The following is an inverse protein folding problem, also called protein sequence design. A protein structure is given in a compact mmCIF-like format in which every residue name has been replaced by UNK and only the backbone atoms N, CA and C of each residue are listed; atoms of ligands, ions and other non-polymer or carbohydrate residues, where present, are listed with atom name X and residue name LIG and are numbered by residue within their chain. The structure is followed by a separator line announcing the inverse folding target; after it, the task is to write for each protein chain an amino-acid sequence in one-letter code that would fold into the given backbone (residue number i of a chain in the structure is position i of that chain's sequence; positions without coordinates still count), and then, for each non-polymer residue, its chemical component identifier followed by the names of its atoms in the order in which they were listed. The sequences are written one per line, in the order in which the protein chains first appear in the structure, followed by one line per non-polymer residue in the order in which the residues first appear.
data_IF_453389405058
#
_entry.id   IF_453389405058
#
_cell.length_a   1.000
_cell.length_b   1.000
_cell.length_c   1.000
_cell.angle_alpha   90.00
_cell.angle_beta   90.00
_cell.angle_gamma   90.00
#
_symmetry.space_group_name_H-M   'P 1'
#
loop_
_entity.id
_entity.type
_entity.pdbx_description
1 polymer ?
#
# COMPACT_ATOMS: atom_id res chain seq x y z
N UNK A 1 -9.11 10.58 0.80
CA UNK A 1 -9.69 9.51 0.07
C UNK A 1 -10.24 8.34 1.24
N UNK A 2 -11.24 7.53 0.47
CA UNK A 2 -11.63 6.26 1.56
C UNK A 2 -11.23 5.25 0.61
N UNK A 3 -10.47 3.76 1.47
CA UNK A 3 -10.33 2.85 1.24
C UNK A 3 -11.14 1.80 1.67
N UNK A 4 -12.07 1.09 1.23
CA UNK A 4 -13.48 0.41 1.57
C UNK A 4 -12.59 -1.21 1.32
N UNK A 5 -13.11 -2.28 2.09
CA UNK A 5 -12.93 -3.37 1.84
C UNK A 5 -14.12 -4.20 1.87
N UNK A 6 -14.49 -5.36 1.17
CA UNK A 6 -15.56 -5.25 0.68
C UNK A 6 -16.01 -6.86 1.26
N UNK A 7 -15.10 -7.46 2.62
CA UNK A 7 -15.20 -8.18 3.24
C UNK A 7 -15.93 -8.98 4.13
N UNK A 8 -16.37 -7.81 4.92
CA UNK A 8 -17.67 -7.77 6.28
C UNK A 8 -17.08 -9.16 7.06
N UNK A 9 -17.97 -10.18 7.26
CA UNK A 9 -17.64 -11.55 7.94
C UNK A 9 -17.36 -12.40 7.51
N UNK A 10 -16.26 -12.34 6.04
CA UNK A 10 -16.09 -13.41 5.10
C UNK A 10 -15.15 -14.08 5.29
N UNK A 11 -14.17 -13.32 5.87
CA UNK A 11 -12.67 -13.31 5.99
C UNK A 11 -12.11 -13.84 6.89
N UNK A 12 -11.35 -14.97 7.07
CA UNK A 12 -11.34 -15.91 8.27
C UNK A 12 -9.41 -16.50 8.11
N UNK A 13 -8.61 -16.56 9.85
CA UNK A 13 -7.47 -16.59 8.98
C UNK A 13 -6.31 -15.64 8.35
N UNK A 14 -5.73 -16.42 7.72
CA UNK A 14 -4.68 -15.79 6.84
C UNK A 14 -5.34 -14.55 5.95
N UNK A 15 -6.26 -15.21 5.13
CA UNK A 15 -6.98 -13.81 4.62
C UNK A 15 -7.22 -13.03 5.28
N UNK A 16 -8.05 -13.06 6.30
CA UNK A 16 -8.07 -11.78 7.45
C UNK A 16 -6.87 -11.29 7.42
N UNK A 17 -5.69 -11.74 8.80
CA UNK A 17 -4.29 -11.76 8.75
C UNK A 17 -3.57 -10.50 7.33
N UNK A 18 -3.91 -10.70 6.06
CA UNK A 18 -3.18 -10.15 5.21
C UNK A 18 -4.25 -9.13 4.71
N UNK A 19 -5.50 -9.00 5.02
CA UNK A 19 -6.13 -7.82 5.02
C UNK A 19 -5.68 -6.55 6.19
N UNK A 20 -5.90 -7.00 7.14
CA UNK A 20 -5.22 -6.09 8.60
C UNK A 20 -4.01 -5.76 8.44
N UNK A 21 -3.17 -6.44 8.23
CA UNK A 21 -1.64 -6.10 7.39
C UNK A 21 -1.41 -4.82 6.51
N UNK A 22 -2.39 -5.09 5.11
CA UNK A 22 -2.83 -4.23 4.09
C UNK A 22 -3.20 -2.69 4.42
N UNK A 23 -4.80 -3.01 5.30
CA UNK A 23 -4.78 -1.84 5.89
C UNK A 23 -4.07 -0.93 7.52
N UNK A 24 -3.33 -2.18 7.67
CA UNK A 24 -2.39 -0.97 8.59
C UNK A 24 -1.32 -0.66 8.17
N UNK A 25 -0.64 -0.85 6.92
CA UNK A 25 -0.01 -0.04 5.92
C UNK A 25 -0.71 0.91 5.10
N UNK A 26 -1.90 1.16 4.95
CA UNK A 26 -2.42 2.48 4.53
C UNK A 26 -2.87 3.43 5.57
N UNK A 27 -3.03 2.72 7.09
CA UNK A 27 -3.45 4.12 7.80
C UNK A 27 -1.93 4.64 8.45
N UNK A 28 -0.55 3.64 8.46
CA UNK A 28 0.66 3.94 8.36
C UNK A 28 1.59 4.77 7.09
N UNK A 29 0.38 4.87 6.25
CA UNK A 29 1.07 5.64 4.81
C UNK A 29 1.71 6.85 5.45
N UNK A 30 2.94 7.73 5.25
CA UNK A 30 3.95 8.84 5.11
C UNK A 30 3.23 9.89 4.44
N UNK A 31 2.13 9.70 3.29
CA UNK A 31 1.06 10.43 2.72
C UNK A 31 0.27 11.05 3.15
N UNK A 32 -0.31 9.97 4.12
CA UNK A 32 -1.60 10.32 4.94
C UNK A 32 -1.32 11.24 6.29
N UNK A 33 -1.67 12.87 6.24
CA UNK A 33 -1.27 13.83 6.94
C UNK A 33 -2.66 12.79 8.51
N UNK A 34 -3.71 12.20 8.57
CA UNK A 34 -4.79 12.20 8.94
C UNK A 34 -5.41 11.11 8.96
N UNK A 35 -5.55 10.12 9.92
CA UNK A 35 -6.44 8.80 9.19
C UNK A 35 -7.68 8.77 10.09
N UNK A 36 -9.13 8.70 9.81
CA UNK A 36 -9.72 8.00 10.31
C UNK A 36 -10.49 6.48 10.22
N UNK A 37 -10.23 5.79 10.61
CA UNK A 37 -10.84 4.09 10.95
C UNK A 37 -12.06 3.91 11.13
N UNK A 38 -12.75 3.41 9.99
CA UNK A 38 -13.91 3.31 10.21
C UNK A 38 -14.91 1.72 10.43
N UNK A 39 -15.00 1.12 11.47
CA UNK A 39 -15.60 -0.28 11.66
C UNK A 39 -17.00 -0.19 11.48
N UNK A 40 -17.85 -1.37 11.51
CA UNK A 40 -19.19 -1.37 11.68
C UNK A 40 -19.73 -1.72 13.00
N UNK A 41 -18.79 -2.52 13.44
CA UNK A 41 -18.77 -3.25 14.95
C UNK A 41 -18.89 -4.44 14.83
N UNK A 42 -19.58 -5.09 13.67
CA UNK A 42 -19.91 -6.68 14.12
C UNK A 42 -19.35 -7.31 12.57
N UNK A 43 -18.23 -6.86 11.99
CA UNK A 43 -17.14 -7.22 11.01
C UNK A 43 -15.89 -8.14 11.98
N UNK A 44 -15.32 -8.89 10.82
CA UNK A 44 -14.58 -10.01 11.37
C UNK A 44 -13.39 -9.19 11.73
N UNK A 45 -12.97 -7.88 11.35
CA UNK A 45 -11.47 -7.06 11.20
C UNK A 45 -12.51 -5.76 12.82
N UNK A 46 -12.85 -6.45 13.72
CA UNK A 46 -12.72 -5.33 14.84
C UNK A 46 -11.55 -4.48 15.12
N UNK A 47 -12.54 -3.52 15.11
CA UNK A 47 -11.22 -2.50 15.64
C UNK A 47 -9.85 -2.34 16.85
N UNK A 48 -10.42 -3.15 17.60
CA UNK A 48 -9.60 -3.72 18.28
C UNK A 48 -8.22 -4.76 18.68
N UNK A 49 -9.09 -5.77 17.39
CA UNK A 49 -7.95 -6.63 16.97
C UNK A 49 -7.48 -5.78 15.83
N UNK A 50 -7.71 -4.96 15.39
CA UNK A 50 -6.93 -4.52 13.84
C UNK A 50 -5.78 -3.49 14.39
N UNK A 51 -5.78 -2.28 15.68
CA UNK A 51 -4.83 -1.98 16.22
C UNK A 51 -3.37 -2.88 16.51
N UNK A 52 -3.63 -3.43 17.28
CA UNK A 52 -2.65 -4.52 16.67
C UNK A 52 -1.44 -4.62 15.77
N UNK A 53 -2.00 -4.71 14.61
CA UNK A 53 -1.84 -4.39 13.52
C UNK A 53 -1.41 -3.11 13.17
N UNK A 54 -1.80 -2.22 13.34
CA UNK A 54 -0.85 -0.75 13.43
C UNK A 54 -0.36 -0.37 14.13
N UNK A 55 -0.26 -1.35 15.13
CA UNK A 55 1.29 -0.76 16.11
C UNK A 55 0.96 0.77 16.89
N UNK A 56 2.09 0.77 17.34
CA UNK A 56 2.17 2.32 18.45
C UNK A 56 2.21 3.12 16.64
N UNK A 57 0.72 4.26 17.41
CA UNK A 57 0.21 5.63 16.22
C UNK A 57 -0.34 6.95 17.28
N UNK A 58 -0.03 7.69 16.73
CA UNK A 58 -0.48 9.26 16.84
C UNK A 58 -1.68 9.41 17.32
N UNK A 59 -2.60 9.39 18.35
CA UNK A 59 -3.62 9.51 18.87
C UNK A 59 -4.56 10.79 18.27
N UNK A 60 -3.89 11.70 18.10
CA UNK A 60 -3.90 12.75 17.04
C UNK A 60 -4.55 12.80 15.79
N UNK A 61 -3.51 11.90 15.14
CA UNK A 61 -3.76 11.46 13.60
C UNK A 61 -4.55 10.15 13.46
N UNK A 62 -4.80 9.74 14.24
CA UNK A 62 -5.98 8.30 13.73
C UNK A 62 -6.71 8.08 14.75
N UNK A 63 -7.61 8.00 14.27
CA UNK A 63 -8.75 8.36 15.29
C UNK A 63 -9.86 7.40 14.69
N UNK A 64 -10.77 6.43 15.44
CA UNK A 64 -11.49 5.24 15.10
C UNK A 64 -13.09 5.75 15.35
N UNK A 65 -13.75 4.94 14.99
CA UNK A 65 -15.30 4.78 15.22
C UNK A 65 -15.95 3.95 14.87
N UNK A 66 -16.52 3.26 15.72
CA UNK A 66 -17.93 2.21 15.64
C UNK A 66 -18.95 2.58 15.51
N UNK A 67 -19.77 2.29 14.07
CA UNK A 67 -20.98 2.74 14.07
C UNK A 67 -21.99 2.60 15.13
N UNK A 68 -22.27 0.85 15.11
CA UNK A 68 -23.44 0.70 15.91
C UNK A 68 -22.91 1.05 17.39
N UNK A 69 -21.62 1.59 17.91
CA UNK A 69 -21.34 2.29 19.33
C UNK A 69 -22.04 4.06 19.69
N UNK A 70 -22.48 4.87 18.11
CA UNK A 70 -23.25 5.67 18.31
C UNK A 70 -24.43 5.98 17.68
N UNK A 71 -24.97 7.15 18.63
CA UNK A 71 -26.55 6.89 18.10
C UNK A 71 -26.95 7.79 16.63
N UNK A 72 -25.93 8.72 16.28
CA UNK A 72 -25.68 9.17 14.72
C UNK A 72 -24.93 9.58 14.12
N UNK A 73 -24.68 8.67 13.47
CA UNK A 73 -22.90 7.76 13.09
C UNK A 73 -22.23 9.31 12.56
N UNK A 74 -23.51 9.67 11.53
CA UNK A 74 -22.83 10.67 10.58
C UNK A 74 -22.40 12.27 11.15
N UNK A 75 -23.14 12.56 12.43
CA UNK A 75 -22.70 13.75 13.33
C UNK A 75 -21.35 13.43 13.73
N UNK A 76 -21.27 12.11 14.56
CA UNK A 76 -20.12 11.57 15.17
C UNK A 76 -19.02 11.47 14.59
N UNK A 77 -19.02 10.81 13.46
CA UNK A 77 -18.08 11.09 11.83
C UNK A 77 -17.37 12.48 11.56
N UNK A 78 -18.34 13.02 11.21
CA UNK A 78 -17.92 14.75 11.06
C UNK A 78 -17.10 15.62 12.37
N UNK A 79 -17.30 15.04 13.60
CA UNK A 79 -17.04 16.11 14.51
C UNK A 79 -15.29 14.94 14.69
N UNK A 80 -15.13 13.76 14.20
CA UNK A 80 -13.92 13.49 14.28
C UNK A 80 -12.86 13.97 12.84
N UNK A 81 -13.79 13.92 11.88
CA UNK A 81 -13.07 14.43 10.56
C UNK A 81 -12.69 15.85 11.05
N UNK A 82 -13.30 17.17 11.12
CA UNK A 82 -13.48 18.26 11.55
C UNK A 82 -11.87 18.31 12.73
N UNK A 83 -11.97 17.48 13.67
CA UNK A 83 -10.30 17.48 14.29
C UNK A 83 -9.48 16.63 13.46
N UNK A 84 -9.74 15.61 12.50
CA UNK A 84 -8.50 15.14 11.69
C UNK A 84 -8.22 16.09 10.69
N UNK A 85 -9.24 17.05 10.35
CA UNK A 85 -9.05 18.31 9.59
C UNK A 85 -8.02 19.42 10.03
N UNK A 86 -8.13 19.85 10.88
CA UNK A 86 -7.41 20.76 11.90
C UNK A 86 -6.14 20.38 12.06
N UNK A 87 -5.83 18.87 12.42
CA UNK A 87 -4.55 18.05 12.77
C UNK A 87 -3.72 18.42 11.63
N UNK A 88 -4.62 18.17 10.19
CA UNK A 88 -3.97 17.73 9.31
C UNK A 88 -3.21 19.09 8.33
N UNK A 89 -3.70 20.59 8.95
CA UNK A 89 -4.18 21.73 8.51
C UNK A 89 -2.56 22.15 8.94
N UNK A 90 -2.06 21.43 10.18
CA UNK A 90 -0.61 21.89 10.52
C UNK A 90 0.73 22.20 9.66
N UNK A 91 0.49 20.57 8.89
CA UNK A 91 1.07 20.37 8.15
C UNK A 91 1.50 21.29 6.90
N UNK A 92 2.81 21.96 6.37
CA UNK A 92 3.16 22.64 5.46
C UNK A 92 3.98 21.96 4.50
N UNK A 93 3.90 22.23 3.03
CA UNK A 93 5.10 21.57 2.10
C UNK A 93 5.93 21.94 2.26
N UNK A 94 7.26 20.79 2.27
CA UNK A 94 9.00 21.40 2.17
C UNK A 94 9.35 20.90 0.81
N UNK A 95 10.14 21.44 0.67
CA UNK A 95 11.16 21.45 -0.83
C UNK A 95 12.00 19.61 0.06
N UNK A 96 12.25 18.72 -1.11
CA UNK A 96 12.87 17.43 -0.59
C UNK A 96 13.85 17.26 -1.63
N UNK A 97 14.48 16.33 -1.40
CA UNK A 97 15.48 15.89 -2.95
C UNK A 97 14.49 15.06 -3.46
N UNK A 98 14.79 14.73 -4.73
CA UNK A 98 14.37 13.46 -5.43
C UNK A 98 14.48 12.06 -5.34
N UNK A 99 15.66 12.18 -4.45
CA UNK A 99 15.31 11.01 -3.88
C UNK A 99 15.07 10.30 -2.77
N UNK A 100 14.39 11.43 -2.06
CA UNK A 100 13.09 10.66 -0.76
C UNK A 100 11.91 10.27 -1.72
N UNK A 101 11.61 10.53 -2.61
CA UNK A 101 10.13 9.89 -3.97
C UNK A 101 10.82 8.61 -4.22
N UNK A 102 9.51 7.61 -3.77
CA UNK A 102 9.24 6.45 -4.38
C UNK A 102 8.02 6.55 -5.05
N UNK A 103 7.83 5.49 -6.38
CA UNK A 103 6.90 5.27 -6.81
C UNK A 103 6.89 4.20 -7.12
N UNK A 104 5.70 3.13 -7.03
CA UNK A 104 5.05 2.08 -7.06
C UNK A 104 4.61 1.97 -8.40
N UNK A 105 4.80 0.99 -9.01
CA UNK A 105 4.63 1.05 -10.44
C UNK A 105 3.66 -0.13 -10.45
N UNK A 106 2.38 -0.49 -11.73
CA UNK A 106 2.02 -1.70 -11.71
C UNK A 106 0.66 -1.16 -12.65
N UNK A 107 0.61 -2.58 -12.99
CA UNK A 107 -0.09 -2.71 -14.47
C UNK A 107 -1.55 -2.18 -14.80
N UNK A 108 -1.90 -1.46 -15.65
CA UNK A 108 -3.15 -0.79 -15.60
C UNK A 108 -4.15 -1.76 -16.64
N UNK A 109 -4.62 -1.14 -17.48
CA UNK A 109 -5.75 -1.88 -18.19
C UNK A 109 -5.23 -3.31 -18.78
N UNK A 110 -3.81 -3.48 -19.46
CA UNK A 110 -3.35 -4.60 -19.92
C UNK A 110 -3.65 -4.85 -21.25
N UNK A 111 -3.52 -3.81 -22.41
CA UNK A 111 -4.35 -3.54 -23.84
C UNK A 111 -2.66 -3.38 -24.38
N UNK A 112 -3.02 -4.30 -25.83
CA UNK A 112 -2.05 -4.57 -26.53
C UNK A 112 -1.15 -3.69 -26.75
N UNK A 113 -1.48 -2.21 -26.79
CA UNK A 113 -0.42 -1.09 -27.20
C UNK A 113 0.17 -0.50 -26.00
N UNK A 114 -0.18 -1.49 -24.65
CA UNK A 114 0.95 -0.71 -23.45
C UNK A 114 2.58 -1.00 -23.62
N UNK A 115 2.45 -2.00 -24.17
CA UNK A 115 4.24 -2.41 -24.41
C UNK A 115 4.73 -1.48 -25.71
N UNK A 116 3.95 -0.95 -26.10
CA UNK A 116 4.61 -0.13 -27.12
C UNK A 116 4.83 1.66 -26.71
N UNK A 117 3.90 1.64 -25.76
CA UNK A 117 3.47 3.09 -25.38
C UNK A 117 3.79 3.52 -23.74
N UNK A 118 2.72 3.36 -23.00
CA UNK A 118 3.32 3.36 -21.63
C UNK A 118 4.07 2.64 -20.76
N UNK A 119 4.14 1.32 -21.04
CA UNK A 119 5.38 0.58 -20.47
C UNK A 119 6.98 1.55 -20.89
N UNK A 120 7.10 1.27 -22.55
CA UNK A 120 8.71 2.46 -21.94
C UNK A 120 8.19 3.72 -21.59
N UNK A 121 7.23 4.21 -21.75
CA UNK A 121 7.53 5.25 -21.23
C UNK A 121 7.51 5.29 -19.05
N UNK A 122 7.09 4.68 -18.72
CA UNK A 122 7.10 4.36 -17.24
C UNK A 122 8.37 3.87 -17.58
N UNK A 123 9.18 3.04 -18.23
CA UNK A 123 10.44 2.53 -18.03
C UNK A 123 10.98 4.22 -18.29
N UNK A 124 11.56 4.63 -18.84
CA UNK A 124 12.01 6.10 -18.78
C UNK A 124 11.87 6.58 -17.58
N UNK A 125 10.83 7.09 -17.17
CA UNK A 125 10.42 7.46 -15.87
C UNK A 125 11.04 6.78 -14.83
N UNK A 126 11.45 5.69 -14.62
CA UNK A 126 11.93 5.11 -13.91
C UNK A 126 13.55 5.38 -13.98
N UNK A 127 13.53 5.49 -14.64
CA UNK A 127 15.71 5.66 -15.16
C UNK A 127 15.74 7.35 -14.74
N UNK A 128 14.90 7.81 -14.91
CA UNK A 128 15.71 9.15 -14.72
C UNK A 128 15.15 9.44 -13.33
N UNK A 129 14.06 8.75 -12.71
CA UNK A 129 14.14 8.80 -11.36
C UNK A 129 15.33 8.08 -10.45
N UNK A 130 15.53 7.01 -11.15
CA UNK A 130 17.01 6.45 -10.79
C UNK A 130 18.49 7.41 -10.70
N UNK A 131 18.23 7.78 -12.01
CA UNK A 131 19.27 8.98 -11.78
C UNK A 131 19.17 10.09 -11.00
N UNK A 132 18.03 10.21 -10.13
CA UNK A 132 18.24 11.31 -8.80
C UNK A 132 18.12 10.82 -7.68
N UNK A 133 18.66 9.37 -7.46
CA UNK A 133 18.35 8.58 -6.39
C UNK A 133 17.11 8.30 -6.19
N UNK A 134 16.19 8.52 -6.63
CA UNK A 134 14.75 8.14 -6.30
C UNK A 134 14.52 6.66 -6.81
N UNK A 135 13.50 6.15 -6.09
CA UNK A 135 13.08 4.58 -6.09
C UNK A 135 12.50 4.17 -6.89
N UNK A 136 11.79 3.40 -7.61
CA UNK A 136 10.93 3.07 -8.44
C UNK A 136 10.76 1.40 -7.87
N UNK A 137 9.31 1.03 -7.57
CA UNK A 137 8.93 -0.59 -6.84
C UNK A 137 7.72 -0.78 -8.21
N UNK A 138 8.88 -2.30 -8.55
CA UNK A 138 7.81 -3.00 -9.29
C UNK A 138 7.14 -4.03 -8.85
N UNK A 139 5.71 -4.05 -9.10
CA UNK A 139 4.87 -4.97 -8.89
C UNK A 139 4.78 -5.99 -9.05
N UNK A 140 3.46 -7.22 -9.00
CA UNK A 140 3.24 -8.48 -10.09
C UNK A 140 4.45 -8.88 -9.96
N UNK A 141 4.98 -9.92 -9.35
CA UNK A 141 5.91 -10.92 -9.74
C UNK A 141 5.64 -11.58 -10.95
N UNK A 142 4.39 -11.99 -11.11
CA UNK A 142 4.10 -12.77 -12.67
C UNK A 142 4.44 -11.99 -13.67
N UNK A 143 4.36 -10.57 -13.72
CA UNK A 143 4.74 -9.99 -15.25
C UNK A 143 6.26 -9.94 -15.21
N UNK A 144 6.80 -10.23 -14.47
CA UNK A 144 8.43 -10.27 -14.68
C UNK A 144 8.42 -11.77 -15.32
N UNK A 145 8.03 -12.46 -15.42
CA UNK A 145 8.50 -13.34 -16.01
C UNK A 145 8.84 -13.57 -17.63
N UNK A 146 9.80 -14.46 -18.15
CA UNK A 146 10.49 -13.21 -19.56
C UNK A 146 11.50 -12.39 -19.41
N UNK A 147 11.63 -11.70 -18.63
CA UNK A 147 12.12 -10.24 -18.70
C UNK A 147 13.52 -10.73 -17.04
N UNK A 148 13.32 -12.17 -16.26
CA UNK A 148 14.26 -12.13 -15.30
C UNK A 148 15.60 -12.07 -15.44
N UNK A 149 16.04 -12.27 -16.48
CA UNK A 149 17.75 -11.56 -16.75
C UNK A 149 17.87 -10.04 -16.66
N UNK A 150 16.94 -9.22 -17.20
CA UNK A 150 17.00 -8.38 -17.55
C UNK A 150 17.26 -7.70 -16.17
N UNK A 151 16.58 -7.95 -14.84
CA UNK A 151 16.40 -7.97 -13.29
C UNK A 151 17.54 -8.04 -12.83
N UNK A 152 17.70 -9.63 -12.99
CA UNK A 152 18.96 -10.28 -12.42
C UNK A 152 20.01 -9.64 -12.75
N UNK A 153 20.24 -9.24 -13.77
CA UNK A 153 21.80 -8.07 -14.20
C UNK A 153 21.95 -6.96 -14.47
N UNK A 154 20.86 -6.26 -13.09
CA UNK A 154 20.63 -4.72 -12.88
C UNK A 154 20.83 -5.36 -11.17
N UNK A 155 21.35 -6.21 -10.88
CA UNK A 155 21.23 -6.51 -9.19
C UNK A 155 22.99 -6.01 -8.68
N UNK A 156 22.42 -5.02 -7.75
CA UNK A 156 23.99 -4.40 -7.53
C UNK A 156 25.01 -5.58 -6.55
N UNK A 157 24.92 -6.38 -6.46
CA UNK A 157 25.46 -7.62 -5.58
C UNK A 157 24.84 -8.91 -5.94
N UNK A 158 25.58 -9.83 -5.51
CA UNK A 158 25.43 -11.13 -5.25
C UNK A 158 24.35 -11.53 -4.81
N UNK A 159 24.18 -11.09 -3.29
CA UNK A 159 23.24 -11.35 -2.30
C UNK A 159 22.06 -10.74 -3.10
N UNK A 160 21.86 -9.72 -3.34
CA UNK A 160 20.44 -9.40 -4.60
C UNK A 160 20.04 -10.03 -5.63
N UNK A 161 21.24 -10.56 -5.94
CA UNK A 161 20.95 -11.07 -7.34
C UNK A 161 20.21 -12.41 -6.89
N UNK A 162 20.73 -13.37 -5.74
CA UNK A 162 19.76 -14.76 -5.30
C UNK A 162 18.61 -14.20 -4.93
N UNK A 163 18.49 -12.87 -4.19
CA UNK A 163 16.52 -12.49 -3.94
C UNK A 163 15.98 -12.27 -5.19
N UNK A 164 16.38 -11.92 -5.96
CA UNK A 164 16.09 -11.91 -7.42
C UNK A 164 15.41 -13.39 -7.76
N UNK A 165 16.18 -14.22 -7.56
CA UNK A 165 15.95 -15.66 -8.22
C UNK A 165 15.14 -16.42 -7.38
N UNK A 166 15.54 -16.48 -6.06
CA UNK A 166 14.13 -16.92 -5.65
C UNK A 166 12.63 -16.24 -5.32
N UNK A 167 12.46 -14.65 -5.32
CA UNK A 167 11.27 -14.13 -5.52
C UNK A 167 10.89 -14.78 -6.54
N UNK A 168 11.29 -15.05 -7.89
CA UNK A 168 10.71 -15.36 -8.80
C UNK A 168 10.50 -16.61 -8.83
N UNK A 169 11.47 -17.46 -8.87
CA UNK A 169 11.16 -19.36 -8.53
C UNK A 169 10.07 -19.50 -7.61
N UNK A 170 10.47 -19.32 -6.56
CA UNK A 170 9.56 -19.14 -5.32
C UNK A 170 7.73 -18.63 -5.63
N UNK A 171 7.66 -17.77 -6.24
CA UNK A 171 6.44 -17.14 -7.17
C UNK A 171 5.70 -18.19 -8.41
N UNK A 172 6.92 -19.01 -9.01
CA UNK A 172 6.40 -19.90 -9.79
C UNK A 172 6.10 -21.31 -8.83
N UNK A 173 6.80 -21.57 -8.26
CA UNK A 173 6.00 -22.57 -7.27
C UNK A 173 4.83 -22.84 -6.64
N UNK A 174 4.59 -21.04 -6.16
CA UNK A 174 3.45 -21.17 -5.12
C UNK A 174 2.49 -21.50 -6.59
N UNK A 175 2.65 -20.64 -8.06
CA UNK A 175 1.53 -21.26 -9.13
C UNK A 175 1.46 -22.70 -9.33
N UNK A 176 2.79 -23.47 -9.15
CA UNK A 176 2.58 -24.98 -9.41
C UNK A 176 1.83 -25.62 -7.88
N UNK A 177 1.75 -25.44 -6.94
CA UNK A 177 1.16 -26.07 -5.80
C UNK A 177 -0.52 -25.91 -5.33
N UNK A 178 -0.77 -24.24 -5.75
CA UNK A 178 -2.12 -24.08 -6.37
C UNK A 178 -3.37 -24.56 -7.40
#
# INVERSE_FOLDING_TARGET
HAFPHPYGCSQLGDDLEMTQKALAGLVNHPNAAAVMVVGLGCENNLIEDFKEYIGDYNHERVKFINLQDVEDDQKAAEKILDNLVDYAGKFKQEEVPVSELKIGLKCGGSDGFSGVTANPLLGRISDKLGSYGGTSILTEVPEMFGAEKILMNRAKDEQTFEKVVELINGFKDYFLSH
#
